data_IF_339803137250
#
_entry.id   IF_339803137250
#
_cell.length_a   1.000
_cell.length_b   1.000
_cell.length_c   1.000
_cell.angle_alpha   90.00
_cell.angle_beta   90.00
_cell.angle_gamma   90.00
#
_symmetry.space_group_name_H-M   'P 1'
#
loop_
_entity.id
_entity.type
_entity.pdbx_description
1 polymer ?
#
# COMPACT_ATOMS: atom_id res chain seq x y z
N UNK A 1 6.42 -15.42 18.04
CA UNK A 1 6.55 -14.89 19.42
C UNK A 1 4.94 -14.53 19.74
N UNK A 2 4.61 -13.66 19.92
CA UNK A 2 3.27 -12.66 20.91
C UNK A 2 1.82 -13.16 20.28
N UNK A 3 1.85 -14.59 19.03
CA UNK A 3 0.71 -14.79 19.14
C UNK A 3 -0.38 -14.39 18.60
N UNK A 4 -0.46 -13.29 18.02
CA UNK A 4 -1.48 -12.27 17.85
C UNK A 4 -2.59 -13.27 17.36
N UNK A 5 -4.11 -12.79 17.44
CA UNK A 5 -5.35 -13.61 17.39
C UNK A 5 -6.52 -11.93 16.74
N UNK A 6 -7.17 -11.97 15.85
CA UNK A 6 -8.05 -10.79 15.62
C UNK A 6 -7.20 -9.37 15.57
N UNK A 7 -6.08 -9.95 14.55
CA UNK A 7 -5.49 -8.70 14.48
C UNK A 7 -6.12 -7.93 13.23
N UNK A 8 -6.26 -6.44 13.49
CA UNK A 8 -6.35 -5.44 12.37
C UNK A 8 -4.48 -5.18 11.95
N UNK A 9 -4.92 -5.78 10.34
CA UNK A 9 -3.61 -5.56 9.52
C UNK A 9 -3.48 -4.36 8.56
N UNK A 10 -2.56 -3.40 8.81
CA UNK A 10 -2.72 -2.33 8.22
C UNK A 10 -1.40 -2.08 7.32
N UNK A 11 -2.15 -1.98 6.24
CA UNK A 11 -0.70 -1.98 4.75
C UNK A 11 -0.38 -0.17 4.34
N UNK A 12 0.59 0.24 4.52
CA UNK A 12 0.72 1.56 3.61
C UNK A 12 1.65 1.54 2.82
N UNK A 13 1.03 1.94 1.34
CA UNK A 13 2.14 2.25 0.00
C UNK A 13 2.26 1.01 0.02
N UNK A 14 3.95 0.48 -0.56
CA UNK A 14 4.07 -0.59 -0.72
C UNK A 14 3.66 -1.74 0.12
N UNK A 15 3.77 -1.42 1.35
CA UNK A 15 3.09 -2.45 2.25
C UNK A 15 1.60 -3.40 2.37
N UNK A 16 0.91 -2.41 1.00
CA UNK A 16 -0.04 -3.41 0.38
C UNK A 16 0.23 -4.51 0.10
N UNK A 17 1.76 -5.11 -0.88
CA UNK A 17 1.21 -5.88 -1.36
C UNK A 17 1.67 -6.92 -0.34
N UNK A 18 2.55 -6.07 0.95
CA UNK A 18 2.83 -7.41 2.16
C UNK A 18 1.44 -7.96 2.78
N UNK A 19 0.91 -6.98 3.00
CA UNK A 19 -0.66 -7.33 3.87
C UNK A 19 -1.04 -7.95 2.88
N UNK A 20 -1.14 -8.03 1.74
CA UNK A 20 -1.95 -9.14 0.48
C UNK A 20 -1.72 -10.94 1.13
N UNK A 21 -0.36 -10.89 0.98
CA UNK A 21 0.44 -11.85 1.09
C UNK A 21 0.40 -12.41 2.63
N UNK A 22 0.30 -11.73 3.77
CA UNK A 22 0.39 -12.35 5.27
C UNK A 22 -1.31 -12.35 5.05
N UNK A 23 -2.11 -11.76 4.81
CA UNK A 23 -3.91 -12.18 5.10
C UNK A 23 -3.88 -13.47 3.64
N UNK A 24 -3.32 -13.89 3.03
CA UNK A 24 -3.70 -15.03 2.30
C UNK A 24 -2.71 -15.96 2.93
N UNK A 25 -1.60 -15.95 3.78
CA UNK A 25 -1.10 -16.50 4.49
C UNK A 25 -1.50 -17.52 5.41
N UNK A 26 -1.79 -16.29 6.48
CA UNK A 26 -2.32 -16.69 7.99
C UNK A 26 -3.93 -15.84 8.12
N UNK A 27 -5.24 -15.88 7.13
CA UNK A 27 -6.38 -15.79 7.31
C UNK A 27 -7.18 -15.32 8.33
N UNK A 28 -7.27 -16.83 8.98
CA UNK A 28 -7.45 -16.95 10.81
C UNK A 28 -7.08 -15.99 11.64
N UNK A 29 -5.86 -15.52 11.37
CA UNK A 29 -5.25 -14.60 12.41
C UNK A 29 -6.14 -13.28 12.26
N UNK A 30 -6.58 -12.93 10.89
CA UNK A 30 -7.42 -11.36 10.78
C UNK A 30 -8.74 -11.07 10.64
N UNK A 31 -8.49 -10.50 11.78
CA UNK A 31 -9.94 -9.41 11.77
C UNK A 31 -10.48 -8.74 10.60
N UNK A 32 -9.37 -8.21 10.10
CA UNK A 32 -9.59 -6.70 8.96
C UNK A 32 -8.23 -6.51 8.38
N UNK A 33 -8.22 -6.28 7.19
CA UNK A 33 -7.26 -5.37 6.49
C UNK A 33 -7.78 -3.98 5.97
N UNK A 34 -6.47 -3.02 5.98
CA UNK A 34 -6.66 -1.69 5.85
C UNK A 34 -5.56 -1.19 5.08
N UNK A 35 -5.98 -1.14 3.41
CA UNK A 35 -5.02 -0.68 2.61
C UNK A 35 -4.79 1.14 2.69
N UNK A 36 -4.20 1.90 3.54
CA UNK A 36 -4.14 3.00 3.35
C UNK A 36 -2.47 3.48 2.61
N UNK A 37 -3.36 4.17 1.37
CA UNK A 37 -2.64 4.93 0.12
C UNK A 37 -1.84 4.07 -0.46
N UNK A 38 -2.63 2.45 -0.95
CA UNK A 38 -1.39 1.46 -0.57
C UNK A 38 -1.58 0.71 -2.00
N UNK A 39 -0.97 -0.19 -2.50
CA UNK A 39 -1.05 -0.78 -3.62
C UNK A 39 -1.61 -2.39 -3.48
N UNK A 40 -2.99 -2.31 -3.87
CA UNK A 40 -3.08 -3.74 -3.83
C UNK A 40 -3.14 -4.48 -5.52
N UNK A 41 -2.14 -5.45 -5.30
CA UNK A 41 -2.20 -6.34 -6.75
C UNK A 41 -3.17 -7.17 -7.04
N UNK A 42 -3.70 -7.44 -8.32
CA UNK A 42 -4.22 -8.92 -9.09
C UNK A 42 -3.18 -9.55 -8.56
N UNK A 43 -4.23 -11.36 -8.51
CA UNK A 43 -3.35 -12.17 -8.45
C UNK A 43 -2.44 -12.06 -9.16
N UNK A 44 -1.21 -12.89 -8.83
CA UNK A 44 0.22 -13.10 -10.13
C UNK A 44 0.78 -11.85 -10.27
N UNK A 45 0.52 -10.76 -9.92
CA UNK A 45 1.19 -9.40 -10.16
C UNK A 45 2.03 -8.98 -9.11
N UNK A 46 3.42 -8.14 -9.87
CA UNK A 46 4.44 -7.27 -9.34
C UNK A 46 3.58 -6.10 -8.81
N UNK A 47 4.50 -5.52 -7.48
CA UNK A 47 3.83 -3.73 -7.75
C UNK A 47 4.49 -3.10 -8.66
N UNK A 48 5.31 -3.54 -9.61
CA UNK A 48 5.39 -2.85 -10.82
C UNK A 48 4.38 -2.71 -11.70
N UNK A 49 3.86 -4.04 -11.99
CA UNK A 49 2.96 -4.06 -13.32
C UNK A 49 1.64 -3.46 -12.18
N UNK A 50 1.38 -3.57 -10.97
CA UNK A 50 0.06 -2.60 -10.31
C UNK A 50 0.07 -1.95 -10.59
N UNK A 51 1.37 -0.99 -10.16
CA UNK A 51 1.59 0.56 -10.68
C UNK A 51 2.03 1.37 -11.97
N UNK A 52 1.17 0.25 -13.00
CA UNK A 52 1.18 0.46 -14.42
C UNK A 52 2.83 1.24 -15.16
N UNK A 53 4.15 0.74 -13.88
CA UNK A 53 5.23 1.35 -14.29
C UNK A 53 5.59 0.16 -15.18
N UNK A 54 7.04 0.51 -16.01
CA UNK A 54 7.72 -0.57 -16.78
C UNK A 54 8.73 -1.29 -16.33
N UNK A 55 9.40 -1.95 -17.15
CA UNK A 55 10.61 -2.86 -16.63
C UNK A 55 11.56 -1.69 -15.55
N UNK A 56 12.06 -2.61 -14.37
CA UNK A 56 13.00 -1.79 -13.95
C UNK A 56 13.94 -1.28 -14.51
N UNK A 57 14.25 0.57 -14.55
CA UNK A 57 15.42 0.86 -15.05
C UNK A 57 15.19 1.16 -16.95
N UNK A 58 13.71 1.25 -16.75
CA UNK A 58 13.02 1.61 -17.98
C UNK A 58 12.79 3.50 -17.47
N UNK A 59 12.12 3.85 -19.01
CA UNK A 59 12.29 5.36 -18.33
C UNK A 59 10.90 6.13 -17.80
N UNK A 60 10.33 5.52 -17.44
CA UNK A 60 8.83 5.30 -16.65
C UNK A 60 8.85 4.26 -15.81
N UNK A 61 9.84 4.21 -14.78
CA UNK A 61 10.31 2.98 -13.56
C UNK A 61 11.54 3.74 -12.72
N UNK A 62 11.73 2.82 -11.19
CA UNK A 62 12.38 3.03 -10.58
C UNK A 62 13.87 3.08 -11.01
N UNK A 63 15.05 3.53 -10.54
CA UNK A 63 16.24 3.02 -10.83
C UNK A 63 16.92 2.06 -10.11
N UNK A 64 17.43 0.90 -10.42
CA UNK A 64 18.05 0.16 -9.46
C UNK A 64 19.67 -0.30 -10.16
N UNK A 65 20.70 -0.14 -8.74
CA UNK A 65 22.33 -0.14 -8.95
C UNK A 65 22.37 -1.94 -8.21
N UNK A 66 23.07 -2.46 -8.87
CA UNK A 66 22.98 -3.43 -7.83
C UNK A 66 22.16 -4.55 -7.28
N UNK A 67 20.94 -4.54 -8.39
CA UNK A 67 20.11 -5.41 -7.51
C UNK A 67 18.75 -4.95 -6.85
N UNK A 68 19.48 -3.29 -6.46
CA UNK A 68 18.57 -2.65 -5.09
C UNK A 68 18.08 -1.12 -6.10
N UNK A 69 16.76 -1.06 -5.35
CA UNK A 69 16.60 0.54 -6.11
C UNK A 69 17.05 1.54 -5.48
N UNK A 70 17.30 2.61 -5.64
CA UNK A 70 17.45 3.76 -5.09
C UNK A 70 16.11 4.81 -4.80
N UNK A 71 16.18 5.06 -3.62
CA UNK A 71 15.22 5.75 -3.32
C UNK A 71 14.69 7.14 -3.86
N UNK A 72 14.57 7.40 -4.94
CA UNK A 72 14.79 8.73 -5.75
C UNK A 72 14.31 10.13 -4.95
N UNK A 73 12.68 9.45 -4.15
CA UNK A 73 12.31 10.42 -3.31
C UNK A 73 12.57 11.26 -2.04
N UNK A 74 13.92 10.47 -1.76
CA UNK A 74 14.81 10.75 -0.79
C UNK A 74 15.59 11.75 -0.87
N UNK A 75 15.52 13.46 -0.68
CA UNK A 75 16.20 14.50 -1.09
C UNK A 75 17.43 15.14 0.33
N UNK A 76 17.05 14.17 1.35
CA UNK A 76 17.79 14.76 2.30
C UNK A 76 18.49 13.05 2.67
N UNK A 77 19.90 12.90 2.62
CA UNK A 77 20.33 11.50 3.37
C UNK A 77 21.37 11.62 4.25
N UNK A 78 21.68 12.75 5.06
CA UNK A 78 22.00 12.80 6.22
C UNK A 78 20.97 13.29 7.02
N UNK A 79 19.54 12.95 7.19
CA UNK A 79 18.55 13.04 8.20
C UNK A 79 18.22 11.47 8.40
N UNK A 80 18.13 11.07 9.95
CA UNK A 80 17.90 9.66 10.29
C UNK A 80 16.30 10.36 11.18
N UNK A 81 15.33 9.43 10.60
CA UNK A 81 15.28 8.19 10.09
C UNK A 81 15.55 8.25 8.72
N UNK A 82 16.10 7.54 7.22
CA UNK A 82 16.19 7.75 6.33
C UNK A 82 15.41 6.54 5.25
N UNK A 83 15.38 6.28 4.25
CA UNK A 83 15.30 5.56 3.36
C UNK A 83 16.44 5.02 2.90
N UNK A 84 16.65 3.54 2.51
CA UNK A 84 17.60 3.01 2.29
C UNK A 84 17.71 2.34 1.02
N UNK A 85 18.64 2.45 0.41
CA UNK A 85 18.38 1.41 -0.81
C UNK A 85 18.06 -0.22 -0.68
N UNK A 86 16.90 -0.77 -1.41
CA UNK A 86 15.71 -1.78 -1.14
C UNK A 86 15.76 -2.59 -2.49
N UNK A 87 15.69 -3.50 -1.91
CA UNK A 87 15.99 -4.88 -3.22
C UNK A 87 14.64 -4.90 -4.37
N UNK A 88 15.40 -5.02 -5.66
CA UNK A 88 14.70 -4.74 -6.75
C UNK A 88 13.49 -5.87 -6.65
N UNK A 89 14.00 -6.87 -6.40
CA UNK A 89 13.36 -8.07 -6.58
C UNK A 89 11.51 -7.74 -5.65
N UNK A 90 11.58 -7.46 -4.58
CA UNK A 90 10.09 -6.99 -4.26
C UNK A 90 9.41 -6.20 -5.33
N UNK A 91 9.79 -5.80 -5.92
CA UNK A 91 9.35 -4.73 -6.91
C UNK A 91 9.19 -5.67 -8.27
N UNK A 92 9.65 -6.65 -8.31
CA UNK A 92 9.90 -7.53 -9.29
C UNK A 92 8.81 -8.47 -9.24
N UNK A 93 9.27 -9.03 -7.95
CA UNK A 93 8.72 -10.62 -7.74
C UNK A 93 7.06 -10.30 -7.83
N UNK A 94 6.46 -11.38 -8.68
CA UNK A 94 4.88 -11.78 -8.75
C UNK A 94 4.08 -11.97 -7.86
N UNK A 95 3.10 -11.65 -6.69
CA UNK A 95 2.65 -11.84 -5.61
C UNK A 95 1.31 -12.99 -5.79
N UNK A 96 1.50 -14.21 -5.64
CA UNK A 96 -0.09 -15.39 -5.67
C UNK A 96 -0.22 -15.53 -4.48
N UNK A 97 -1.47 -15.51 -4.24
CA UNK A 97 -2.60 -15.23 -3.37
C UNK A 97 -4.04 -16.09 -3.71
N UNK A 98 -4.72 -16.62 -2.52
CA UNK A 98 -5.95 -17.09 -3.17
C UNK A 98 -7.09 -15.84 -3.20
N UNK A 99 -7.71 -15.48 -4.29
CA UNK A 99 -8.74 -14.14 -4.02
C UNK A 99 -9.56 -14.57 -3.36
N UNK A 100 -10.35 -15.66 -3.37
CA UNK A 100 -11.58 -15.71 -2.48
C UNK A 100 -11.33 -16.28 -0.93
N UNK A 101 -10.06 -16.44 -0.79
CA UNK A 101 -9.85 -16.24 1.01
C UNK A 101 -9.90 -14.61 1.10
N UNK A 102 -8.98 -14.12 0.42
CA UNK A 102 -8.96 -12.56 0.87
C UNK A 102 -10.06 -11.81 0.67
N UNK A 103 -11.17 -12.03 0.01
CA UNK A 103 -12.95 -11.70 -0.32
C UNK A 103 -13.16 -12.03 0.94
N UNK A 104 -13.01 -13.02 1.44
CA UNK A 104 -13.69 -13.36 3.01
C UNK A 104 -13.79 -12.63 4.11
N UNK A 105 -12.41 -11.73 4.38
CA UNK A 105 -12.10 -10.65 4.77
C UNK A 105 -12.67 -9.67 4.98
N UNK A 106 -12.83 -8.56 5.73
CA UNK A 106 -13.44 -7.49 6.01
C UNK A 106 -12.29 -6.33 5.52
N UNK A 107 -12.21 -5.25 4.92
CA UNK A 107 -11.48 -4.47 3.79
C UNK A 107 -11.91 -3.13 4.25
N UNK A 108 -10.85 -2.32 4.07
CA UNK A 108 -11.24 -1.34 4.11
C UNK A 108 -9.98 -0.21 3.25
N UNK A 109 -10.41 0.57 2.09
CA UNK A 109 -9.01 1.22 1.76
C UNK A 109 -9.71 2.85 2.07
N UNK A 110 -8.05 3.18 2.50
CA UNK A 110 -8.00 4.63 3.02
C UNK A 110 -7.47 4.96 1.20
N UNK A 111 -8.27 6.30 1.04
CA UNK A 111 -7.24 6.93 -0.27
C UNK A 111 -7.11 8.26 0.61
N UNK A 112 -5.52 8.70 0.31
CA UNK A 112 -5.06 9.90 0.62
C UNK A 112 -5.03 10.89 -0.78
N UNK A 113 -5.28 11.95 -0.56
CA UNK A 113 -5.12 13.01 -1.89
C UNK A 113 -5.33 14.21 -1.69
N UNK A 114 -4.04 15.17 -2.37
CA UNK A 114 -4.40 16.63 -1.75
C UNK A 114 -5.09 17.63 -2.85
N UNK A 115 -5.76 18.29 -2.67
CA UNK A 115 -6.41 19.47 -3.84
C UNK A 115 -5.42 20.31 -4.67
N UNK A 116 -4.37 20.37 -4.08
CA UNK A 116 -3.71 21.65 -4.50
C UNK A 116 -2.82 20.24 -5.60
N UNK A 117 -2.74 19.05 -5.45
CA UNK A 117 -2.08 18.54 -6.47
C UNK A 117 -3.61 17.88 -8.04
N UNK A 118 -4.14 18.42 -7.68
CA UNK A 118 -5.41 18.14 -8.97
C UNK A 118 -6.61 17.07 -8.47
N UNK A 119 -6.54 17.01 -6.61
CA UNK A 119 -7.55 15.99 -6.42
C UNK A 119 -7.05 14.60 -6.66
N UNK A 120 -8.23 13.84 -5.89
CA UNK A 120 -7.91 12.35 -5.98
C UNK A 120 -8.01 11.78 -7.14
N UNK A 121 -8.11 12.51 -8.44
CA UNK A 121 -8.14 11.59 -9.45
C UNK A 121 -6.88 11.43 -10.24
N UNK A 122 -6.37 12.28 -9.58
CA UNK A 122 -4.81 12.45 -10.02
C UNK A 122 -3.62 12.22 -9.52
N UNK A 123 -4.39 11.22 -7.86
CA UNK A 123 -3.65 10.30 -6.93
C UNK A 123 -2.76 8.76 -7.91
N UNK A 124 -1.91 8.74 -7.47
CA UNK A 124 -0.86 7.69 -8.10
C UNK A 124 -1.79 6.22 -7.40
N UNK A 125 -2.51 6.28 -6.22
CA UNK A 125 -3.00 5.31 -5.58
C UNK A 125 -4.51 5.47 -6.63
N UNK A 126 -4.97 6.46 -6.95
CA UNK A 126 -6.54 6.01 -6.83
C UNK A 126 -7.13 4.91 -8.08
N UNK A 127 -6.43 4.45 -8.78
CA UNK A 127 -6.81 3.31 -9.68
C UNK A 127 -6.93 2.02 -8.25
N UNK A 128 -6.54 2.14 -7.14
CA UNK A 128 -6.71 0.67 -6.17
C UNK A 128 -7.84 1.47 -5.26
N UNK A 129 -7.81 2.44 -4.97
CA UNK A 129 -9.33 3.26 -4.30
C UNK A 129 -10.45 2.74 -5.18
N UNK A 130 -10.61 2.98 -6.50
CA UNK A 130 -11.82 2.45 -7.66
C UNK A 130 -11.62 1.03 -7.79
N UNK A 131 -11.08 0.01 -7.74
CA UNK A 131 -10.70 -1.30 -7.72
C UNK A 131 -11.40 -1.71 -6.09
N UNK A 132 -11.21 -1.04 -5.35
CA UNK A 132 -12.07 -1.58 -3.77
C UNK A 132 -13.57 -1.13 -4.07
N UNK A 133 -13.65 0.00 -4.33
CA UNK A 133 -15.23 0.42 -5.09
C UNK A 133 -15.95 -0.58 -5.85
N UNK A 134 -15.44 -1.13 -6.56
CA UNK A 134 -15.54 -2.51 -7.45
C UNK A 134 -16.04 -3.65 -6.52
N UNK A 135 -15.18 -4.04 -5.94
CA UNK A 135 -14.95 -5.08 -4.87
C UNK A 135 -16.02 -4.89 -3.37
N UNK A 136 -16.92 -3.72 -3.94
CA UNK A 136 -17.76 -3.35 -2.64
C UNK A 136 -17.11 -3.48 -1.08
N UNK A 137 -15.82 -2.87 -1.04
CA UNK A 137 -14.85 -2.51 0.24
C UNK A 137 -15.40 -1.00 0.69
N UNK A 138 -15.12 -1.32 2.41
CA UNK A 138 -14.93 -0.11 2.61
C UNK A 138 -13.97 0.94 2.12
N UNK A 139 -15.12 2.09 2.25
CA UNK A 139 -14.39 3.54 1.78
C UNK A 139 -13.79 4.32 2.16
N UNK A 140 -12.29 5.25 2.80
CA UNK A 140 -12.63 6.20 3.14
C UNK A 140 -11.44 7.25 2.45
N UNK A 141 -11.76 8.32 2.70
CA UNK A 141 -11.27 9.24 2.05
C UNK A 141 -10.65 10.50 2.62
N UNK A 142 -9.28 10.63 2.69
CA UNK A 142 -8.73 11.62 3.76
C UNK A 142 -7.99 12.78 2.82
N UNK A 143 -8.41 13.93 3.15
CA UNK A 143 -7.41 15.01 2.64
C UNK A 143 -5.98 15.15 3.07
N UNK A 144 -5.24 14.62 2.39
CA UNK A 144 -3.48 13.96 3.31
C UNK A 144 -3.03 14.15 2.26
N UNK A 145 -1.64 14.41 2.39
CA UNK A 145 -0.29 13.64 1.37
C UNK A 145 -0.22 12.23 1.28
N UNK A 146 0.60 11.70 0.82
CA UNK A 146 0.87 10.44 0.92
C UNK A 146 1.43 9.54 2.32
N UNK A 147 1.79 10.34 3.17
CA UNK A 147 2.15 10.69 4.01
C UNK A 147 1.39 10.65 5.90
N UNK A 148 -0.21 10.66 5.50
CA UNK A 148 -1.05 11.16 6.45
C UNK A 148 -0.50 10.82 8.15
N UNK A 149 0.55 10.20 8.32
CA UNK A 149 0.86 9.98 9.17
C UNK A 149 1.59 11.25 9.98
N UNK A 150 2.18 11.86 8.96
CA UNK A 150 3.55 12.93 9.28
C UNK A 150 2.37 14.62 8.95
N UNK A 151 1.24 14.56 8.68
CA UNK A 151 0.52 15.70 7.96
C UNK A 151 -0.46 15.91 8.57
N UNK A 152 -1.36 14.50 8.93
CA UNK A 152 -2.86 14.24 9.20
C UNK A 152 -2.99 13.09 10.14
N UNK A 153 -1.78 13.15 11.74
CA UNK A 153 -1.96 12.24 11.87
C UNK A 153 -3.07 12.02 12.94
N UNK A 154 -3.92 13.48 13.37
CA UNK A 154 -5.23 13.16 14.56
C UNK A 154 -6.63 12.35 13.74
N UNK A 155 -6.32 12.96 12.13
CA UNK A 155 -7.67 12.89 11.16
C UNK A 155 -7.31 10.94 11.29
N UNK A 156 -6.15 10.34 10.70
CA UNK A 156 -5.78 9.63 10.37
C UNK A 156 -6.02 8.54 11.60
N UNK A 157 -5.50 8.98 12.86
CA UNK A 157 -6.06 7.84 14.19
C UNK A 157 -7.37 8.08 14.72
N UNK A 158 -8.33 9.19 14.32
CA UNK A 158 -9.45 8.65 14.48
C UNK A 158 -10.10 8.13 13.35
N UNK A 159 -9.95 7.69 12.24
CA UNK A 159 -10.21 6.79 11.06
C UNK A 159 -9.83 5.50 11.69
N UNK A 160 -8.44 4.96 12.06
CA UNK A 160 -8.16 4.03 12.13
C UNK A 160 -8.96 3.30 13.59
N UNK A 161 -9.23 4.44 14.75
CA UNK A 161 -10.17 4.16 15.88
C UNK A 161 -11.25 3.43 15.79
N UNK A 162 -12.50 3.73 14.20
CA UNK A 162 -13.97 3.20 13.77
C UNK A 162 -13.23 1.83 13.20
N UNK A 163 -12.05 1.49 12.99
CA UNK A 163 -12.22 0.14 11.91
C UNK A 163 -12.07 -0.88 13.16
N UNK A 164 -11.94 -0.71 14.50
CA UNK A 164 -11.82 -1.65 15.50
C UNK A 164 -13.08 -2.51 15.41
#
# INVERSE_FOLDING_TARGET
FEDLQDVILVGHSYGGMVVTGVADSIPERIKKVIYLDAIFPEVNQSAVQALGMGEINGSNSFKAQNGRIIPSWVRDTTKTPRDVPHPAATFTQRLKYDAEKLAKLPITYILTYEHANGGKERDDFYRFYKNGKERNWKIVELEASHNPQIDKLNELVAILLEEK
#
